data_IF_197551455556
#
_entry.id   IF_197551455556
#
_cell.length_a   1.000
_cell.length_b   1.000
_cell.length_c   1.000
_cell.angle_alpha   90.00
_cell.angle_beta   90.00
_cell.angle_gamma   90.00
#
_symmetry.space_group_name_H-M   'P 1'
#
loop_
_entity.id
_entity.type
_entity.pdbx_description
1 polymer ?
#
# COMPACT_ATOMS: atom_id res chain seq x y z
N UNK A 1 19.32 23.51 -24.04
CA UNK A 1 19.01 23.68 -22.63
C UNK A 1 18.18 23.99 -22.15
N UNK A 2 17.70 23.11 -21.25
CA UNK A 2 16.11 23.59 -20.37
C UNK A 2 16.17 24.18 -19.33
N UNK A 3 14.72 24.93 -18.93
CA UNK A 3 14.75 25.20 -18.25
C UNK A 3 13.55 24.37 -16.94
N UNK A 4 14.15 24.25 -15.80
CA UNK A 4 13.70 22.97 -14.92
C UNK A 4 11.91 22.66 -14.97
N UNK A 5 11.76 24.11 -15.28
CA UNK A 5 10.05 23.82 -15.35
C UNK A 5 9.60 23.82 -16.33
N UNK A 6 10.42 24.07 -17.42
CA UNK A 6 9.57 23.32 -18.73
C UNK A 6 9.84 21.91 -18.86
N UNK A 7 11.17 21.43 -18.49
CA UNK A 7 11.49 20.16 -18.71
C UNK A 7 11.01 19.24 -17.47
N UNK A 8 10.18 19.80 -16.53
CA UNK A 8 8.50 18.89 -15.68
C UNK A 8 7.68 19.11 -16.36
N UNK A 9 7.22 19.97 -17.12
CA UNK A 9 6.19 20.00 -17.84
C UNK A 9 6.08 18.68 -18.79
N UNK A 10 7.05 19.33 -19.85
CA UNK A 10 7.41 18.27 -21.01
C UNK A 10 7.43 16.57 -20.38
N UNK A 11 7.97 16.22 -19.37
CA UNK A 11 8.18 14.86 -18.56
C UNK A 11 7.06 14.34 -18.05
N UNK A 12 5.98 15.38 -17.55
CA UNK A 12 4.73 15.12 -16.99
C UNK A 12 4.10 14.63 -18.51
N UNK A 13 3.77 15.72 -19.38
CA UNK A 13 3.19 15.08 -20.88
C UNK A 13 3.77 13.86 -21.28
N UNK A 14 5.03 13.58 -21.59
CA UNK A 14 5.98 12.43 -21.71
C UNK A 14 5.38 11.23 -21.28
N UNK A 15 5.25 11.16 -19.93
CA UNK A 15 4.94 10.23 -19.32
C UNK A 15 3.15 9.68 -19.39
N UNK A 16 2.48 10.88 -19.47
CA UNK A 16 0.64 10.56 -19.68
C UNK A 16 0.88 9.80 -21.71
N UNK A 17 1.73 10.39 -22.35
CA UNK A 17 1.60 9.98 -23.29
C UNK A 17 2.65 8.55 -24.01
N UNK A 18 3.02 7.83 -22.64
CA UNK A 18 3.34 6.81 -22.46
C UNK A 18 2.34 5.51 -21.85
N UNK A 19 1.41 6.43 -21.35
CA UNK A 19 0.33 5.62 -21.31
C UNK A 19 0.10 5.23 -19.93
N UNK A 20 0.88 6.02 -18.83
CA UNK A 20 1.04 6.25 -17.40
C UNK A 20 -0.67 6.84 -16.80
N UNK A 21 -1.14 6.69 -15.82
CA UNK A 21 -2.46 7.12 -15.30
C UNK A 21 -1.79 8.14 -14.96
N UNK A 22 -2.74 9.71 -14.54
CA UNK A 22 -2.42 11.12 -14.14
C UNK A 22 -2.05 10.92 -12.92
N UNK A 23 -3.12 9.93 -12.32
CA UNK A 23 -2.82 9.91 -10.64
C UNK A 23 -1.26 9.17 -10.41
N UNK A 24 -0.62 8.63 -11.32
CA UNK A 24 0.71 7.71 -10.87
C UNK A 24 1.97 8.59 -11.68
N UNK A 25 1.55 9.70 -12.71
CA UNK A 25 2.43 10.90 -12.94
C UNK A 25 2.59 11.94 -12.26
N UNK A 26 1.10 12.14 -11.57
CA UNK A 26 0.89 13.17 -10.43
C UNK A 26 1.53 13.07 -9.22
N UNK A 27 1.05 12.10 -8.45
CA UNK A 27 1.78 11.75 -6.96
C UNK A 27 2.62 10.87 -6.27
N UNK A 28 3.38 10.47 -8.26
CA UNK A 28 4.73 9.58 -8.09
C UNK A 28 6.20 10.35 -8.64
N UNK A 29 5.75 11.31 -9.78
CA UNK A 29 6.79 11.85 -10.37
C UNK A 29 6.87 13.26 -10.36
N UNK A 30 5.34 13.84 -10.47
CA UNK A 30 5.44 15.43 -10.64
C UNK A 30 5.91 16.04 -8.95
N UNK A 31 4.87 15.33 -7.95
CA UNK A 31 5.09 15.88 -6.81
C UNK A 31 6.81 15.99 -5.89
N UNK A 32 7.61 14.73 -6.95
CA UNK A 32 8.88 14.63 -6.24
C UNK A 32 9.63 15.88 -7.27
N UNK A 33 9.14 16.20 -8.26
CA UNK A 33 10.06 16.96 -9.45
C UNK A 33 9.85 18.44 -9.24
N UNK A 34 8.39 18.70 -8.45
CA UNK A 34 8.22 19.99 -7.84
C UNK A 34 9.06 20.33 -6.91
N UNK A 35 9.52 19.70 -5.74
CA UNK A 35 10.18 20.02 -5.07
C UNK A 35 11.56 20.19 -5.00
N UNK A 36 12.23 19.79 -6.09
CA UNK A 36 13.07 19.95 -7.10
C UNK A 36 13.23 21.07 -7.22
N UNK A 37 12.36 21.68 -8.02
CA UNK A 37 11.79 22.92 -8.63
C UNK A 37 11.51 23.86 -7.71
N UNK A 38 11.30 23.82 -6.53
CA UNK A 38 11.00 25.45 -5.26
C UNK A 38 12.57 25.08 -4.68
N UNK A 39 13.52 24.05 -4.34
CA UNK A 39 14.98 24.13 -4.23
C UNK A 39 15.57 24.87 -4.84
N UNK A 40 15.68 24.59 -6.14
CA UNK A 40 16.30 25.30 -6.72
C UNK A 40 16.00 26.70 -7.90
N UNK A 41 14.73 26.51 -8.37
CA UNK A 41 13.94 27.69 -8.54
C UNK A 41 13.08 27.88 -9.91
N UNK A 42 12.55 28.17 -10.43
CA UNK A 42 11.66 27.74 -11.70
C UNK A 42 12.36 28.19 -12.66
N UNK A 43 13.05 28.90 -13.39
CA UNK A 43 13.61 29.71 -14.33
C UNK A 43 15.05 28.78 -13.68
N UNK A 44 15.96 28.09 -13.24
CA UNK A 44 17.18 27.32 -13.52
C UNK A 44 17.11 26.46 -14.27
N UNK A 45 18.41 26.47 -15.09
CA UNK A 45 19.02 25.30 -15.89
C UNK A 45 18.93 24.52 -15.76
N UNK A 46 18.53 23.50 -15.97
CA UNK A 46 18.44 22.36 -15.35
C UNK A 46 19.88 20.96 -15.92
N UNK A 47 20.61 21.16 -14.69
CA UNK A 47 21.69 19.85 -14.83
C UNK A 47 20.91 18.63 -14.05
N UNK A 48 22.11 17.66 -14.42
CA UNK A 48 22.10 16.36 -14.15
C UNK A 48 22.60 15.92 -12.45
N UNK A 49 23.79 17.19 -11.99
CA UNK A 49 24.25 17.68 -10.94
C UNK A 49 23.34 18.16 -9.83
N UNK A 50 22.36 18.87 -10.12
CA UNK A 50 21.32 19.41 -9.38
C UNK A 50 20.26 18.21 -8.95
N UNK A 51 19.77 16.90 -9.53
CA UNK A 51 19.17 16.14 -9.05
C UNK A 51 20.13 15.03 -7.57
N UNK A 52 21.71 14.76 -8.33
CA UNK A 52 22.60 14.44 -7.77
C UNK A 52 22.61 14.92 -6.14
N UNK A 53 22.82 16.03 -5.96
CA UNK A 53 23.28 17.17 -4.57
C UNK A 53 21.68 16.97 -4.12
N UNK A 54 20.64 17.53 -5.06
CA UNK A 54 19.70 17.20 -3.93
C UNK A 54 18.91 16.04 -2.97
N UNK A 55 19.44 14.83 -3.96
CA UNK A 55 19.55 13.54 -3.24
C UNK A 55 20.00 13.48 -1.82
N UNK A 56 21.48 13.70 -2.49
CA UNK A 56 22.27 14.01 -1.47
C UNK A 56 22.39 14.43 0.25
N UNK A 57 21.53 16.03 -0.57
CA UNK A 57 20.90 16.85 0.73
C UNK A 57 19.57 16.23 1.64
N UNK A 58 18.88 16.10 0.65
CA UNK A 58 17.25 15.30 1.16
C UNK A 58 17.68 14.12 1.91
N UNK A 59 18.52 13.31 1.30
CA UNK A 59 18.95 11.73 2.22
C UNK A 59 19.79 11.83 3.11
N UNK A 60 20.54 12.67 3.17
CA UNK A 60 22.01 12.56 4.06
C UNK A 60 23.53 11.47 3.45
N UNK A 61 23.02 11.21 2.52
CA UNK A 61 23.39 9.89 1.84
C UNK A 61 23.79 9.77 0.07
N UNK A 62 24.61 9.54 -0.44
CA UNK A 62 24.36 9.16 -1.91
C UNK A 62 23.34 7.73 -1.95
N UNK A 63 22.43 7.99 -2.50
CA UNK A 63 21.52 6.85 -2.75
C UNK A 63 21.66 6.51 -4.08
N UNK A 64 22.68 6.37 -5.12
CA UNK A 64 22.79 6.58 -6.66
C UNK A 64 23.69 5.34 -6.16
N UNK A 65 24.62 5.40 -5.25
CA UNK A 65 25.71 4.93 -5.45
C UNK A 65 25.06 3.32 -4.79
N UNK A 66 24.21 3.34 -4.43
CA UNK A 66 23.89 2.16 -3.22
C UNK A 66 22.80 0.89 -3.78
N UNK A 67 23.13 -0.25 -4.04
CA UNK A 67 22.21 -1.33 -4.93
C UNK A 67 20.82 -1.15 -4.48
N UNK A 68 20.53 -1.14 -5.57
CA UNK A 68 18.57 -1.41 -5.62
C UNK A 68 18.38 -2.22 -4.79
N UNK A 69 18.90 -3.35 -4.22
CA UNK A 69 18.23 -3.63 -3.39
C UNK A 69 18.22 -3.46 -1.56
N UNK A 70 19.27 -2.58 -1.60
CA UNK A 70 19.11 -2.19 0.00
C UNK A 70 18.96 -0.64 -0.08
N UNK A 71 17.85 0.04 -0.80
CA UNK A 71 17.38 1.30 -1.22
C UNK A 71 16.18 0.94 -0.18
N UNK A 72 15.82 2.43 0.32
CA UNK A 72 14.26 2.81 1.24
C UNK A 72 13.59 2.46 -0.07
N UNK A 73 11.82 2.33 -0.02
CA UNK A 73 11.25 2.14 -0.51
C UNK A 73 10.98 3.73 -1.42
N UNK A 74 11.28 4.55 -0.61
CA UNK A 74 11.34 6.50 -0.28
C UNK A 74 12.25 6.67 -1.43
N UNK A 75 13.69 6.16 -1.12
CA UNK A 75 14.47 6.23 -1.77
C UNK A 75 14.76 5.78 -3.74
N UNK A 76 13.93 4.80 -3.80
CA UNK A 76 14.09 4.51 -4.68
C UNK A 76 13.08 4.87 -5.77
N UNK A 77 11.96 5.44 -5.05
CA UNK A 77 10.91 5.77 -5.57
C UNK A 77 11.49 7.49 -6.14
N UNK A 78 12.03 8.02 -5.34
CA UNK A 78 12.46 9.63 -5.34
C UNK A 78 13.70 9.00 -7.11
N UNK A 79 14.41 8.21 -6.99
CA UNK A 79 15.48 7.78 -8.12
C UNK A 79 14.99 7.43 -9.33
N UNK A 80 13.50 6.80 -9.22
CA UNK A 80 12.76 6.57 -10.10
C UNK A 80 12.35 7.67 -10.80
N UNK A 81 11.63 8.68 -10.24
CA UNK A 81 11.07 9.94 -10.87
C UNK A 81 12.50 10.69 -11.17
N UNK A 82 13.45 11.07 -10.65
CA UNK A 82 13.91 11.74 -11.52
C UNK A 82 15.14 11.29 -12.18
N UNK A 83 15.17 9.47 -12.71
CA UNK A 83 15.44 9.20 -13.60
C UNK A 83 14.77 9.26 -15.06
N UNK A 84 13.20 9.25 -14.75
CA UNK A 84 12.13 9.74 -15.74
C UNK A 84 12.70 11.16 -16.33
N UNK A 85 12.99 12.43 -15.48
CA UNK A 85 13.46 13.63 -15.81
C UNK A 85 14.50 13.28 -16.74
N UNK A 86 15.73 12.87 -16.29
CA UNK A 86 16.86 12.54 -17.21
C UNK A 86 17.07 11.94 -18.57
N UNK A 87 15.56 11.31 -18.06
CA UNK A 87 15.59 10.58 -19.67
C UNK A 87 15.19 11.38 -20.54
N UNK A 88 14.01 12.38 -19.91
CA UNK A 88 13.54 13.51 -21.02
C UNK A 88 14.43 14.40 -21.25
N UNK A 89 15.17 14.85 -20.26
CA UNK A 89 16.28 15.71 -20.63
C UNK A 89 17.14 14.79 -21.76
N UNK A 90 17.57 13.88 -21.80
CA UNK A 90 18.53 13.22 -22.79
C UNK A 90 18.10 13.31 -24.42
N UNK A 91 16.59 13.28 -24.17
CA UNK A 91 15.73 12.84 -25.49
C UNK A 91 15.87 11.26 -25.49
N UNK A 92 15.88 10.76 -24.65
CA UNK A 92 15.39 9.23 -24.24
C UNK A 92 13.67 9.27 -24.15
N UNK A 93 13.66 8.57 -24.91
CA UNK A 93 12.17 8.28 -25.26
C UNK A 93 11.72 6.94 -23.55
N UNK A 94 10.43 7.82 -23.10
CA UNK A 94 9.62 7.26 -21.83
C UNK A 94 9.16 6.04 -22.46
N UNK A 95 9.43 5.33 -22.02
CA UNK A 95 8.53 3.51 -22.49
C UNK A 95 8.04 3.15 -20.97
N UNK A 96 6.77 3.09 -20.55
CA UNK A 96 6.02 2.35 -19.94
C UNK A 96 6.83 0.69 -19.61
N UNK A 97 7.49 0.56 -18.93
CA UNK A 97 8.05 -0.76 -18.41
C UNK A 97 6.61 -1.51 -18.19
N UNK A 98 5.74 -1.98 -19.17
CA UNK A 98 4.72 -3.21 -19.18
C UNK A 98 5.01 -4.41 -18.44
N UNK A 99 5.52 -4.15 -17.80
CA UNK A 99 5.39 -5.79 -16.52
C UNK A 99 4.03 -5.65 -15.71
N UNK A 100 3.24 -5.06 -16.17
CA UNK A 100 1.48 -5.11 -15.84
C UNK A 100 0.82 -4.33 -16.75
N UNK A 101 0.21 -5.30 -17.44
CA UNK A 101 -0.96 -4.81 -18.16
C UNK A 101 -0.89 -4.84 -19.55
N UNK A 102 -0.81 -6.28 -20.06
CA UNK A 102 -1.63 -6.70 -21.55
C UNK A 102 -3.00 -5.91 -21.41
N UNK A 103 -3.90 -4.98 -20.88
CA UNK A 103 -5.23 -4.61 -20.79
C UNK A 103 -5.69 -4.33 -21.96
N UNK A 104 -4.53 -3.76 -23.21
CA UNK A 104 -5.18 -3.22 -24.21
C UNK A 104 -4.98 -4.56 -25.33
N UNK A 105 -4.25 -5.69 -25.04
CA UNK A 105 -4.18 -6.48 -25.84
C UNK A 105 -5.51 -7.57 -26.11
N UNK A 106 -5.66 -7.86 -27.16
CA UNK A 106 -7.12 -8.51 -28.13
C UNK A 106 -6.71 -9.82 -27.68
N UNK A 107 -7.38 -10.80 -26.60
CA UNK A 107 -7.16 -11.91 -26.27
C UNK A 107 -8.50 -12.58 -27.71
N UNK A 108 -8.25 -13.56 -28.10
CA UNK A 108 -9.26 -14.61 -28.37
C UNK A 108 -10.61 -14.56 -28.35
N UNK A 109 -11.87 -14.64 -29.30
CA UNK A 109 -12.75 -14.85 -28.21
C UNK A 109 -13.39 -15.61 -27.65
N UNK A 110 -13.01 -16.85 -27.67
CA UNK A 110 -13.05 -18.27 -26.59
C UNK A 110 -11.85 -17.84 -25.63
N UNK A 111 -11.11 -17.28 -25.46
CA UNK A 111 -10.08 -17.16 -23.88
C UNK A 111 -11.29 -15.96 -23.03
N UNK A 112 -11.45 -14.68 -24.20
CA UNK A 112 -12.23 -14.09 -23.36
C UNK A 112 -13.25 -14.36 -22.70
N UNK A 113 -14.40 -14.84 -23.53
CA UNK A 113 -15.12 -15.67 -22.86
C UNK A 113 -15.39 -16.78 -21.65
N UNK A 114 -14.07 -17.31 -21.49
CA UNK A 114 -13.55 -17.96 -20.17
C UNK A 114 -12.98 -16.81 -19.26
N UNK A 115 -12.32 -16.60 -19.33
CA UNK A 115 -12.20 -15.20 -18.72
C UNK A 115 -13.38 -14.75 -18.12
N UNK A 116 -13.76 -14.22 -18.63
CA UNK A 116 -14.94 -13.35 -18.09
C UNK A 116 -16.33 -13.96 -16.99
N UNK A 117 -16.42 -15.48 -18.00
CA UNK A 117 -16.91 -16.67 -16.79
C UNK A 117 -16.69 -16.53 -15.17
N UNK A 118 -15.58 -16.84 -15.18
CA UNK A 118 -14.41 -17.00 -14.40
C UNK A 118 -14.64 -15.59 -12.72
N UNK A 119 -14.66 -14.90 -13.92
CA UNK A 119 -14.83 -13.29 -13.10
C UNK A 119 -16.07 -12.99 -12.65
N UNK A 120 -17.31 -13.56 -13.41
CA UNK A 120 -18.70 -13.62 -12.99
C UNK A 120 -18.41 -15.00 -11.60
N UNK A 121 -18.01 -15.91 -11.76
CA UNK A 121 -18.03 -17.06 -10.71
C UNK A 121 -17.51 -16.06 -9.49
N UNK A 122 -15.95 -15.49 -9.77
CA UNK A 122 -15.80 -14.74 -8.55
C UNK A 122 -16.50 -13.76 -7.50
N UNK A 123 -17.34 -13.29 -8.72
CA UNK A 123 -18.36 -12.09 -8.06
C UNK A 123 -19.61 -12.85 -7.60
N UNK A 124 -20.15 -13.70 -7.81
CA UNK A 124 -21.01 -14.83 -7.23
C UNK A 124 -20.38 -15.20 -6.11
N UNK A 125 -19.03 -15.27 -5.87
CA UNK A 125 -18.42 -15.73 -4.64
C UNK A 125 -18.08 -14.19 -3.57
N UNK A 126 -18.90 -13.78 -3.64
CA UNK A 126 -18.42 -12.32 -2.84
C UNK A 126 -17.28 -11.59 -3.15
N UNK A 127 -16.29 -11.62 -4.19
CA UNK A 127 -15.36 -10.43 -4.56
C UNK A 127 -15.56 -8.83 -4.75
N UNK A 128 -14.84 -8.43 -4.15
CA UNK A 128 -15.28 -7.09 -4.42
C UNK A 128 -14.44 -6.98 -5.69
N UNK A 129 -14.90 -5.36 -6.28
CA UNK A 129 -14.86 -5.14 -7.28
C UNK A 129 -13.42 -4.56 -8.18
N UNK A 130 -12.89 -4.05 -6.91
CA UNK A 130 -11.36 -3.85 -6.56
C UNK A 130 -10.58 -4.88 -6.74
N UNK A 131 -11.04 -6.12 -6.34
CA UNK A 131 -10.56 -7.74 -6.32
C UNK A 131 -10.72 -8.08 -7.16
N UNK A 132 -11.87 -8.28 -8.56
CA UNK A 132 -12.28 -8.38 -9.88
C UNK A 132 -11.00 -7.79 -11.10
N UNK A 133 -11.23 -6.88 -10.41
CA UNK A 133 -9.92 -5.91 -11.51
C UNK A 133 -8.25 -6.59 -11.45
N UNK A 134 -7.98 -6.39 -9.94
CA UNK A 134 -6.91 -7.50 -10.01
C UNK A 134 -6.86 -9.02 -10.34
N UNK A 135 -7.63 -9.39 -9.99
CA UNK A 135 -7.71 -10.63 -10.56
C UNK A 135 -7.55 -10.71 -12.02
N UNK A 136 -8.60 -9.56 -12.66
CA UNK A 136 -8.62 -9.88 -14.28
C UNK A 136 -7.10 -9.68 -14.75
N UNK A 137 -6.77 -8.41 -14.34
CA UNK A 137 -5.35 -7.85 -14.41
C UNK A 137 -4.16 -8.98 -14.63
N UNK A 138 -3.78 -9.44 -13.60
CA UNK A 138 -3.42 -10.50 -13.53
C UNK A 138 -3.47 -11.93 -14.41
N UNK A 139 -4.55 -12.28 -14.33
CA UNK A 139 -5.34 -13.44 -15.57
C UNK A 139 -4.72 -13.21 -16.43
N UNK A 140 -4.97 -11.92 -17.12
CA UNK A 140 -4.61 -11.34 -18.59
C UNK A 140 -3.39 -10.94 -18.94
N UNK A 141 -2.34 -11.31 -17.90
CA UNK A 141 -0.99 -10.87 -17.74
C UNK A 141 -0.64 -12.18 -18.14
N UNK A 142 -1.18 -13.75 -17.26
CA UNK A 142 -0.30 -14.78 -17.65
C UNK A 142 -1.31 -15.85 -19.02
N UNK A 143 -2.67 -15.49 -19.34
CA UNK A 143 -3.20 -15.77 -20.53
C UNK A 143 -2.09 -14.92 -22.20
N UNK A 144 -1.58 -13.82 -22.12
CA UNK A 144 -0.89 -13.41 -23.13
C UNK A 144 0.69 -13.80 -22.83
N UNK A 145 1.19 -13.90 -21.74
CA UNK A 145 2.52 -14.33 -21.20
C UNK A 145 3.19 -15.92 -21.84
N UNK A 146 1.75 -16.56 -21.94
CA UNK A 146 1.87 -17.91 -21.88
C UNK A 146 1.29 -18.55 -23.02
N UNK A 147 1.12 -17.56 -23.68
CA UNK A 147 -0.15 -17.66 -25.24
C UNK A 147 -0.92 -18.95 -25.23
N UNK A 148 -2.15 -18.43 -23.87
CA UNK A 148 -2.66 -19.74 -23.77
C UNK A 148 -3.60 -20.20 -24.43
N UNK A 149 -4.04 -19.79 -25.82
CA UNK A 149 -4.62 -20.38 -26.86
C UNK A 149 -3.94 -21.59 -27.47
N UNK A 150 -2.71 -21.76 -27.09
CA UNK A 150 -1.64 -22.99 -27.74
C UNK A 150 -1.20 -23.26 -26.86
N UNK A 151 -1.35 -23.22 -25.16
CA UNK A 151 -0.84 -23.64 -24.12
C UNK A 151 -0.23 -24.99 -24.46
N UNK A 152 0.59 -25.35 -23.93
CA UNK A 152 0.89 -26.83 -23.93
C UNK A 152 1.94 -26.90 -22.53
N UNK A 153 2.80 -28.42 -22.26
CA UNK A 153 3.33 -28.71 -21.44
C UNK A 153 4.72 -27.65 -21.65
N UNK A 154 5.34 -27.59 -21.97
CA UNK A 154 6.93 -27.11 -22.49
C UNK A 154 6.72 -25.51 -22.12
N UNK A 155 5.57 -24.66 -22.57
CA UNK A 155 5.32 -23.43 -22.55
C UNK A 155 5.06 -22.74 -21.27
N UNK A 156 3.73 -23.93 -20.38
CA UNK A 156 3.81 -23.74 -19.22
C UNK A 156 4.91 -23.56 -18.16
N UNK A 157 5.57 -24.80 -18.66
CA UNK A 157 7.09 -24.71 -17.64
C UNK A 157 7.81 -23.82 -17.62
N UNK A 158 8.12 -23.25 -19.06
CA UNK A 158 8.95 -22.29 -19.24
C UNK A 158 8.30 -20.82 -18.70
N UNK A 159 7.01 -20.39 -18.69
CA UNK A 159 6.37 -19.87 -17.62
C UNK A 159 6.76 -19.46 -16.19
N UNK A 160 6.54 -20.65 -15.79
CA UNK A 160 6.62 -20.96 -14.16
C UNK A 160 8.10 -20.91 -14.22
N UNK A 161 8.94 -20.99 -15.05
CA UNK A 161 10.76 -20.56 -14.84
C UNK A 161 10.80 -19.60 -14.69
N UNK A 162 10.57 -18.60 -15.31
CA UNK A 162 10.35 -16.94 -15.98
C UNK A 162 9.91 -16.31 -14.62
N UNK A 163 8.65 -16.80 -14.67
CA UNK A 163 8.03 -15.93 -13.50
C UNK A 163 9.10 -16.08 -12.21
N UNK A 164 9.39 -16.94 -11.88
CA UNK A 164 10.00 -17.33 -10.76
C UNK A 164 11.11 -16.67 -10.36
N UNK A 165 12.10 -16.30 -11.16
CA UNK A 165 13.46 -15.65 -11.42
C UNK A 165 12.85 -14.17 -11.07
N UNK A 166 11.66 -13.64 -12.08
CA UNK A 166 11.43 -12.12 -12.24
C UNK A 166 10.59 -11.55 -10.92
N UNK A 167 9.92 -12.24 -10.40
CA UNK A 167 9.05 -12.20 -8.92
C UNK A 167 10.05 -12.35 -7.74
N UNK A 168 9.50 -11.69 -7.16
CA UNK A 168 9.59 -11.70 -5.06
C UNK A 168 9.13 -12.95 -4.47
N UNK A 169 9.76 -13.28 -3.85
CA UNK A 169 9.22 -14.86 -3.48
C UNK A 169 7.53 -14.82 -3.03
N UNK A 170 6.96 -13.77 -2.25
CA UNK A 170 5.62 -14.37 -2.06
C UNK A 170 4.83 -12.98 -3.01
N UNK A 171 5.58 -12.49 -3.73
CA UNK A 171 4.48 -11.98 -5.08
C UNK A 171 4.17 -13.30 -6.35
N UNK A 172 5.09 -13.78 -6.47
CA UNK A 172 4.76 -15.54 -7.10
C UNK A 172 4.51 -16.25 -6.46
N UNK A 173 4.14 -16.42 -5.22
CA UNK A 173 3.24 -17.54 -4.58
C UNK A 173 1.76 -16.59 -4.42
N UNK A 174 1.53 -15.29 -4.72
CA UNK A 174 0.02 -14.86 -4.68
C UNK A 174 -0.15 -15.01 -6.09
N UNK A 175 0.45 -14.86 -7.11
CA UNK A 175 0.02 -15.67 -8.39
C UNK A 175 -0.35 -16.54 -8.76
N UNK A 176 0.91 -17.63 -8.19
CA UNK A 176 0.57 -18.97 -9.04
C UNK A 176 -0.64 -19.37 -7.98
N UNK A 177 -0.71 -18.97 -6.69
CA UNK A 177 -2.30 -19.41 -6.23
C UNK A 177 -3.66 -19.12 -7.37
N UNK A 178 -3.38 -17.34 -7.66
CA UNK A 178 -4.63 -16.92 -8.10
C UNK A 178 -4.78 -17.52 -9.56
N UNK A 179 -3.34 -17.84 -10.22
CA UNK A 179 -3.49 -19.03 -11.42
C UNK A 179 -4.17 -20.13 -11.56
N UNK A 180 -3.57 -20.92 -10.45
CA UNK A 180 -3.87 -22.00 -10.46
C UNK A 180 -5.57 -22.31 -10.23
N UNK A 181 -5.91 -21.43 -9.30
CA UNK A 181 -7.66 -21.16 -9.32
C UNK A 181 -8.47 -20.52 -10.64
N UNK A 182 -8.17 -20.24 -11.31
CA UNK A 182 -8.44 -19.89 -12.71
C UNK A 182 -7.92 -21.25 -14.04
N UNK A 183 -7.01 -21.54 -13.69
CA UNK A 183 -6.65 -23.05 -14.51
C UNK A 183 -7.41 -24.48 -13.90
N UNK A 184 -7.91 -24.00 -12.58
CA UNK A 184 -8.88 -25.19 -12.57
C UNK A 184 -10.33 -24.96 -12.86
N UNK A 185 -10.36 -23.15 -12.68
CA UNK A 185 -11.75 -23.42 -13.81
C UNK A 185 -11.94 -23.66 -14.78
N UNK A 186 -10.87 -23.52 -15.53
CA UNK A 186 -10.57 -23.51 -17.00
C UNK A 186 -10.68 -25.40 -17.29
N UNK A 187 -10.44 -26.23 -16.30
CA UNK A 187 -10.27 -27.46 -16.61
C UNK A 187 -11.58 -27.96 -16.23
N UNK A 188 -12.20 -27.34 -15.57
CA UNK A 188 -13.76 -27.75 -14.98
C UNK A 188 -14.88 -27.40 -16.28
N UNK A 189 -14.36 -26.20 -17.06
CA UNK A 189 -14.90 -25.70 -18.19
C UNK A 189 -14.37 -26.42 -19.31
N UNK A 190 -13.93 -27.54 -19.59
CA UNK A 190 -13.68 -28.17 -20.57
C UNK A 190 -12.65 -27.19 -21.60
N UNK A 191 -11.74 -26.56 -21.06
CA UNK A 191 -11.00 -25.45 -21.81
C UNK A 191 -9.32 -25.97 -21.96
N UNK A 192 -9.18 -26.67 -20.61
CA UNK A 192 -7.72 -27.36 -20.62
C UNK A 192 -7.98 -28.53 -20.74
N UNK A 193 -6.71 -29.60 -20.90
CA UNK A 193 -6.80 -30.78 -20.42
C UNK A 193 -6.32 -30.84 -19.06
N UNK A 194 -6.50 -32.45 -18.26
CA UNK A 194 -6.11 -32.43 -16.97
C UNK A 194 -4.10 -32.56 -16.40
N UNK A 195 -3.81 -32.85 -17.48
CA UNK A 195 -2.22 -32.44 -18.00
C UNK A 195 -1.61 -31.61 -17.56
N UNK A 196 -2.17 -30.76 -18.34
CA UNK A 196 -1.71 -29.09 -18.03
C UNK A 196 -1.83 -28.49 -16.78
N UNK A 197 -3.09 -29.30 -15.84
CA UNK A 197 -3.09 -28.87 -14.13
C UNK A 197 -2.52 -29.45 -13.43
N UNK A 198 -1.86 -30.74 -14.15
CA UNK A 198 -1.06 -31.47 -13.19
C UNK A 198 0.44 -31.12 -13.46
N UNK A 199 0.82 -30.40 -14.24
CA UNK A 199 2.11 -29.87 -14.37
C UNK A 199 2.00 -28.57 -13.33
N UNK A 200 1.04 -28.16 -12.98
CA UNK A 200 1.08 -26.60 -12.13
C UNK A 200 1.55 -27.24 -9.98
N UNK A 201 2.10 -26.79 -9.89
CA UNK A 201 2.35 -27.08 -8.33
C UNK A 201 0.89 -27.12 -7.37
N UNK A 202 0.52 -28.51 -6.85
CA UNK A 202 -1.04 -28.57 -6.45
C UNK A 202 -0.49 -27.53 -5.21
N UNK A 203 0.26 -27.45 -4.54
CA UNK A 203 0.48 -26.31 -3.04
C UNK A 203 1.87 -25.55 -3.69
N UNK A 204 1.71 -24.25 -3.14
CA UNK A 204 2.80 -23.01 -3.18
C UNK A 204 2.92 -23.01 -1.89
N UNK A 205 4.18 -23.64 -0.90
CA UNK A 205 3.90 -23.18 0.00
C UNK A 205 4.84 -21.81 0.20
N UNK A 206 3.91 -21.25 1.14
CA UNK A 206 4.28 -19.77 1.76
C UNK A 206 5.18 -20.36 3.03
N UNK A 207 6.02 -20.56 2.74
CA UNK A 207 7.47 -20.23 3.03
C UNK A 207 7.87 -19.00 2.99
N UNK A 208 6.17 -17.50 3.18
CA UNK A 208 7.03 -16.51 3.39
C UNK A 208 7.67 -16.77 4.93
N UNK A 209 8.69 -16.62 4.95
CA UNK A 209 9.28 -15.72 5.74
C UNK A 209 8.17 -14.48 6.29
N UNK A 210 7.68 -15.08 7.14
CA UNK A 210 7.14 -14.10 8.32
C UNK A 210 7.51 -13.44 9.08
N UNK A 211 8.01 -12.50 8.19
CA UNK A 211 8.41 -10.64 9.37
C UNK A 211 7.82 -10.93 10.15
N UNK A 212 8.51 -10.82 11.08
CA UNK A 212 8.05 -9.94 12.33
C UNK A 212 7.25 -8.62 11.76
N UNK A 213 6.18 -8.06 12.59
CA UNK A 213 5.48 -6.73 11.91
C UNK A 213 6.90 -5.91 12.83
N UNK A 214 6.45 -5.09 11.30
CA UNK A 214 7.02 -3.86 12.66
C UNK A 214 6.33 -3.21 13.91
N UNK A 215 6.79 -3.13 14.64
CA UNK A 215 6.22 -2.14 15.82
C UNK A 215 7.08 -1.03 16.85
N UNK A 216 6.34 0.11 16.74
CA UNK A 216 6.69 1.29 17.17
C UNK A 216 6.47 1.20 18.97
N UNK A 217 7.36 1.44 19.67
CA UNK A 217 7.47 1.70 21.17
C UNK A 217 6.17 3.08 21.38
N UNK A 218 5.92 3.24 22.53
CA UNK A 218 4.88 4.01 23.06
C UNK A 218 5.56 5.13 22.67
N UNK A 219 6.55 5.41 23.09
CA UNK A 219 7.63 6.77 23.16
C UNK A 219 7.53 7.20 21.49
N UNK A 220 8.10 5.96 20.68
CA UNK A 220 8.20 6.43 19.31
C UNK A 220 6.64 6.87 18.77
N UNK A 221 5.88 6.44 19.50
CA UNK A 221 4.36 6.97 18.92
C UNK A 221 4.23 8.35 19.35
N UNK A 222 4.53 8.63 20.61
CA UNK A 222 4.52 9.65 21.48
C UNK A 222 5.06 11.05 20.52
N UNK A 223 6.47 10.56 20.33
CA UNK A 223 7.69 11.52 19.57
C UNK A 223 7.06 11.88 17.93
N UNK A 224 6.59 10.55 17.53
CA UNK A 224 5.89 10.82 16.05
C UNK A 224 4.52 11.87 15.91
N UNK A 225 3.49 11.64 17.51
CA UNK A 225 2.59 12.59 17.44
C UNK A 225 3.19 13.92 17.90
N UNK A 226 3.85 14.62 18.55
CA UNK A 226 4.37 15.70 18.89
C UNK A 226 5.29 16.43 17.49
N UNK A 227 6.30 15.36 17.21
CA UNK A 227 6.86 15.98 15.83
C UNK A 227 5.44 16.27 14.80
N UNK A 228 4.79 15.91 14.62
CA UNK A 228 3.45 15.93 13.65
C UNK A 228 3.08 17.66 14.01
N UNK A 229 2.37 17.60 15.13
CA UNK A 229 2.15 19.53 15.45
C UNK A 229 3.24 20.61 15.22
N UNK A 230 3.98 20.02 14.36
CA UNK A 230 5.61 20.78 13.91
C UNK A 230 4.71 21.68 11.95
N UNK A 231 4.08 20.75 11.69
CA UNK A 231 3.87 21.15 10.46
C UNK A 231 2.46 21.82 10.47
N UNK A 232 2.50 23.03 11.11
CA UNK A 232 1.40 24.05 11.54
C UNK A 232 1.49 24.66 10.08
N UNK A 233 2.50 24.41 9.23
CA UNK A 233 2.81 25.19 7.70
C UNK A 233 2.64 24.83 6.47
N UNK A 234 2.40 23.58 6.77
CA UNK A 234 1.71 22.47 5.73
C UNK A 234 -0.01 23.03 5.55
N UNK A 235 -0.55 23.28 3.72
CA UNK A 235 -1.77 22.74 3.67
C UNK A 235 -2.68 21.82 4.32
N UNK A 236 -3.63 22.17 5.10
CA UNK A 236 -4.66 20.71 5.58
C UNK A 236 -3.82 19.96 6.78
N UNK A 237 -2.80 20.73 7.51
CA UNK A 237 -2.04 20.26 8.32
C UNK A 237 -3.50 19.59 9.82
N UNK A 238 -4.60 20.15 10.08
CA UNK A 238 -5.05 20.20 10.97
C UNK A 238 -6.13 18.60 10.71
N UNK A 239 -6.79 18.10 9.30
CA UNK A 239 -6.82 17.39 8.76
C UNK A 239 -5.68 15.72 8.91
N UNK A 240 -4.59 16.23 8.27
CA UNK A 240 -3.51 15.37 8.34
C UNK A 240 -3.32 14.53 9.67
N UNK A 241 -3.29 15.68 10.82
CA UNK A 241 -2.54 15.42 12.03
C UNK A 241 -4.19 15.05 12.24
N UNK A 242 -5.40 15.28 12.42
CA UNK A 242 -6.77 14.31 12.81
C UNK A 242 -6.38 12.43 12.05
N UNK A 243 -5.94 12.67 11.09
CA UNK A 243 -5.73 11.37 10.35
C UNK A 243 -4.80 10.99 10.88
N UNK A 244 -3.96 11.22 11.65
CA UNK A 244 -2.46 10.44 12.43
C UNK A 244 -3.11 10.12 13.69
N UNK A 245 -3.93 11.15 13.88
CA UNK A 245 -4.64 10.66 15.34
C UNK A 245 -5.23 9.39 15.53
N UNK A 246 -6.61 9.64 15.03
CA UNK A 246 -7.25 8.49 14.52
C UNK A 246 -7.10 7.47 14.50
N UNK A 247 -5.66 7.12 13.37
CA UNK A 247 -5.23 5.70 13.42
C UNK A 247 -4.61 5.06 14.38
N UNK A 248 -3.60 6.12 15.09
CA UNK A 248 -2.83 5.92 15.88
C UNK A 248 -3.61 4.94 17.28
N UNK A 249 -4.69 6.09 17.59
CA UNK A 249 -5.23 5.40 18.95
C UNK A 249 -6.60 4.60 18.54
N UNK A 250 -7.06 4.34 17.17
CA UNK A 250 -7.90 3.45 17.02
C UNK A 250 -7.42 2.02 15.94
N UNK A 251 -6.42 2.37 15.69
CA UNK A 251 -5.82 1.22 14.71
C UNK A 251 -6.51 1.10 13.41
N UNK A 252 -7.43 1.94 13.23
CA UNK A 252 -8.29 1.91 11.91
C UNK A 252 -7.67 2.06 10.93
N UNK A 253 -8.11 1.44 9.51
CA UNK A 253 -7.72 0.83 8.22
C UNK A 253 -7.52 1.91 7.28
N UNK A 254 -6.97 2.43 6.21
CA UNK A 254 -6.92 3.60 5.68
C UNK A 254 -8.12 3.36 4.54
N UNK A 255 -8.37 2.07 4.05
CA UNK A 255 -9.82 1.98 3.10
C UNK A 255 -10.64 2.62 4.14
N UNK A 256 -11.52 2.58 5.74
CA UNK A 256 -12.69 2.78 7.01
C UNK A 256 -12.27 4.15 6.86
N UNK A 257 -11.13 4.60 6.95
CA UNK A 257 -10.79 6.43 7.32
C UNK A 257 -11.33 7.39 6.07
N UNK A 258 -11.16 6.54 4.52
CA UNK A 258 -11.60 7.16 3.95
C UNK A 258 -13.09 7.68 3.44
N UNK A 259 -13.52 5.97 3.58
CA UNK A 259 -15.01 6.21 4.32
C UNK A 259 -15.95 7.02 5.40
N UNK A 260 -14.89 7.16 6.22
CA UNK A 260 -15.76 7.62 7.69
C UNK A 260 -16.32 9.14 6.98
N UNK A 261 -17.93 8.85 7.85
CA UNK A 261 -18.92 10.16 7.50
C UNK A 261 -18.53 10.62 8.64
N UNK A 262 -18.74 12.28 9.03
CA UNK A 262 -19.63 12.97 9.75
C UNK A 262 -20.97 12.23 10.43
N UNK A 263 -21.52 11.93 9.60
CA UNK A 263 -23.16 11.25 11.12
C UNK A 263 -22.72 9.94 11.70
N UNK A 264 -21.32 9.49 11.30
CA UNK A 264 -20.75 8.12 11.94
C UNK A 264 -19.66 8.77 13.56
N UNK A 265 -19.96 10.16 13.33
CA UNK A 265 -19.52 10.62 14.94
C UNK A 265 -20.81 10.57 16.00
N UNK A 266 -21.00 9.70 17.02
CA UNK A 266 -21.88 10.43 18.50
C UNK A 266 -20.95 10.77 18.86
N UNK A 267 -21.09 12.12 19.22
CA UNK A 267 -20.38 12.83 20.33
C UNK A 267 -21.14 13.00 21.72
N UNK A 268 -22.34 12.92 21.50
CA UNK A 268 -22.93 12.73 22.62
C UNK A 268 -23.03 11.41 23.25
N UNK A 269 -22.50 9.94 22.48
CA UNK A 269 -22.29 8.79 23.77
C UNK A 269 -20.69 8.57 23.19
N UNK A 270 -19.91 9.44 22.89
CA UNK A 270 -18.45 9.37 23.09
C UNK A 270 -17.68 7.80 21.86
N UNK A 271 -18.58 7.98 20.99
CA UNK A 271 -18.52 6.88 19.87
C UNK A 271 -18.50 7.12 18.69
N UNK A 272 -17.67 5.95 18.02
CA UNK A 272 -17.61 6.84 16.08
C UNK A 272 -18.08 4.86 15.72
N UNK A 273 -19.16 4.93 15.08
CA UNK A 273 -20.20 3.90 14.74
C UNK A 273 -19.65 3.68 13.41
N UNK A 274 -19.43 2.68 12.15
CA UNK A 274 -18.85 2.55 11.27
C UNK A 274 -19.29 1.37 10.78
N UNK A 275 -19.44 1.02 9.34
CA UNK A 275 -19.31 -0.28 8.77
C UNK A 275 -17.88 -0.77 8.24
N UNK A 276 -17.15 -1.25 8.82
CA UNK A 276 -15.62 -1.61 7.98
C UNK A 276 -15.90 -2.29 6.71
N UNK A 277 -15.12 -1.08 5.56
CA UNK A 277 -15.17 -1.76 4.16
C UNK A 277 -14.89 -3.14 3.56
N UNK A 278 -14.09 -3.50 4.32
CA UNK A 278 -13.33 -5.00 3.99
C UNK A 278 -14.22 -5.96 4.68
N UNK A 279 -14.61 -6.56 5.68
CA UNK A 279 -15.23 -7.02 6.29
C UNK A 279 -16.66 -6.90 6.72
N UNK A 280 -17.49 -6.12 6.30
CA UNK A 280 -18.72 -5.38 6.62
C UNK A 280 -19.30 -5.70 7.78
N UNK A 281 -18.86 -5.76 8.30
CA UNK A 281 -18.95 -5.68 9.74
C UNK A 281 -19.59 -4.62 10.85
N UNK A 282 -20.09 -3.98 11.48
CA UNK A 282 -20.25 -2.88 12.32
C UNK A 282 -19.34 -3.12 13.40
N UNK A 283 -18.73 -1.56 13.44
CA UNK A 283 -17.90 -1.40 14.59
C UNK A 283 -17.84 -0.20 14.84
N UNK A 284 -17.48 -0.37 16.39
CA UNK A 284 -18.15 0.54 17.17
C UNK A 284 -16.61 0.94 18.33
N UNK A 285 -15.51 2.23 18.06
CA UNK A 285 -14.47 2.72 18.37
C UNK A 285 -15.53 3.63 19.28
N UNK A 286 -14.27 3.77 20.69
CA UNK A 286 -14.68 4.79 21.66
C UNK A 286 -14.08 6.72 20.44
N UNK A 287 -14.58 7.15 21.25
CA UNK A 287 -14.05 8.92 20.43
C UNK A 287 -13.86 9.54 21.57
N UNK A 288 -12.39 8.85 21.92
CA UNK A 288 -11.38 9.75 23.11
C UNK A 288 -11.53 11.24 22.61
N UNK A 289 -10.75 12.30 23.84
CA UNK A 289 -10.73 13.43 23.50
C UNK A 289 -9.09 13.34 22.63
N UNK A 290 -7.76 12.45 22.51
CA UNK A 290 -6.83 12.45 21.75
C UNK A 290 -7.31 11.75 20.00
N UNK A 291 -8.47 11.52 19.72
CA UNK A 291 -9.34 11.28 19.02
C UNK A 291 -10.18 13.05 17.94
N UNK A 292 -11.17 13.34 19.31
CA UNK A 292 -12.50 13.87 19.49
C UNK A 292 -11.88 15.47 19.16
N UNK A 293 -10.30 15.50 19.77
CA UNK A 293 -10.34 17.77 19.39
C UNK A 293 -9.54 17.62 18.38
N UNK A 294 -8.60 16.55 17.70
CA UNK A 294 -7.99 17.10 16.65
C UNK A 294 -9.19 17.21 15.57
N UNK A 295 -10.43 16.25 15.63
CA UNK A 295 -10.96 15.97 14.58
C UNK A 295 -12.07 17.39 14.52
N UNK A 296 -12.61 17.85 15.85
CA UNK A 296 -13.22 19.20 16.07
C UNK A 296 -12.47 20.60 15.31
N UNK A 297 -11.16 20.50 15.61
CA UNK A 297 -10.89 21.57 15.31
C UNK A 297 -9.76 21.93 13.43
N UNK A 298 -10.32 20.21 12.70
CA UNK A 298 -10.26 19.94 11.29
C UNK A 298 -11.52 20.74 10.58
N UNK A 299 -13.02 19.58 11.86
CA UNK A 299 -13.82 20.33 11.58
C UNK A 299 -14.37 22.27 11.16
N UNK A 300 -13.64 22.72 12.10
CA UNK A 300 -13.75 23.80 12.71
C UNK A 300 -13.17 25.14 11.85
N UNK A 301 -12.36 24.79 11.46
CA UNK A 301 -10.81 25.53 10.74
C UNK A 301 -10.15 25.69 9.27
N UNK A 302 -10.40 24.22 9.18
CA UNK A 302 -9.99 23.76 7.63
C UNK A 302 -11.48 22.81 6.75
N UNK A 303 -12.07 22.44 6.93
CA UNK A 303 -13.05 21.71 6.72
C UNK A 303 -14.19 22.96 5.97
N UNK A 304 -13.99 22.74 4.79
CA UNK A 304 -14.91 23.62 4.08
C UNK A 304 -15.86 22.93 3.07
N UNK A 305 -16.04 21.18 2.79
CA UNK A 305 -16.88 20.90 2.21
C UNK A 305 -18.22 20.45 3.16
N UNK A 306 -18.85 20.77 2.61
CA UNK A 306 -20.60 19.82 2.69
C UNK A 306 -20.75 18.66 2.35
N UNK A 307 -20.11 17.60 1.74
CA UNK A 307 -19.53 16.14 1.50
C UNK A 307 -20.12 15.77 2.64
N UNK A 308 -20.68 14.30 2.51
CA UNK A 308 -20.91 13.14 4.03
C UNK A 308 -19.33 13.12 4.63
N UNK A 309 -18.53 12.66 3.73
CA UNK A 309 -17.23 12.09 4.27
C UNK A 309 -16.56 13.28 5.24
N UNK A 310 -16.13 12.42 6.31
CA UNK A 310 -15.32 12.99 6.87
C UNK A 310 -14.12 14.06 6.50
N UNK A 311 -13.07 12.94 6.33
CA UNK A 311 -11.87 13.81 5.44
C UNK A 311 -12.07 13.81 3.96
N UNK A 312 -11.56 14.75 3.43
CA UNK A 312 -11.83 15.41 2.15
C UNK A 312 -10.97 16.15 1.66
N UNK A 313 -10.82 15.96 0.61
CA UNK A 313 -9.56 16.77 -0.29
C UNK A 313 -10.27 18.08 0.19
N UNK A 314 -9.07 18.97 -0.65
CA UNK A 314 -9.63 20.52 -1.17
C UNK A 314 -10.62 20.99 -1.64
N UNK A 315 -11.24 20.14 -2.85
CA UNK A 315 -12.35 20.39 -3.89
C UNK A 315 -13.48 19.65 -3.23
N UNK A 316 -13.46 19.23 -2.08
CA UNK A 316 -14.24 18.28 -1.13
C UNK A 316 -14.84 16.83 -1.55
N UNK A 317 -13.98 16.40 -2.79
CA UNK A 317 -13.56 14.78 -2.95
C UNK A 317 -13.70 13.94 -1.93
N UNK A 318 -14.10 13.05 -1.42
CA UNK A 318 -13.82 12.01 -1.23
C UNK A 318 -11.96 11.87 -1.40
N UNK A 319 -11.39 11.19 -0.03
CA UNK A 319 -9.59 11.30 0.02
C UNK A 319 -9.63 9.60 -0.65
N UNK A 320 -8.47 9.25 -1.55
CA UNK A 320 -8.07 8.19 -1.37
C UNK A 320 -7.55 7.27 -0.33
N UNK A 321 -7.46 6.05 -0.32
CA UNK A 321 -6.36 5.34 1.26
C UNK A 321 -5.13 5.44 0.56
N UNK A 322 -5.07 5.59 -0.47
CA UNK A 322 -3.43 6.14 -1.16
C UNK A 322 -3.24 7.40 -0.24
N UNK A 323 -3.87 8.40 -0.76
CA UNK A 323 -3.67 9.98 0.49
C UNK A 323 -3.14 9.36 1.75
N UNK A 324 -4.09 8.58 2.19
CA UNK A 324 -4.27 8.53 3.93
C UNK A 324 -2.72 7.95 4.37
N UNK A 325 -2.49 6.67 3.73
CA UNK A 325 -0.94 6.14 3.51
C UNK A 325 -0.07 6.94 2.61
N UNK A 326 -0.10 7.93 2.41
CA UNK A 326 1.14 8.91 2.17
C UNK A 326 1.69 10.25 3.29
N UNK A 327 0.19 10.13 3.75
CA UNK A 327 0.25 11.36 5.02
C UNK A 327 0.81 10.79 6.22
N UNK A 328 0.48 9.62 6.36
CA UNK A 328 1.21 8.70 7.37
C UNK A 328 2.59 8.69 7.02
N UNK A 329 2.74 8.13 5.55
CA UNK A 329 4.33 7.62 5.98
C UNK A 329 5.00 8.89 5.77
N UNK A 330 4.49 10.43 5.19
CA UNK A 330 5.37 11.72 5.30
C UNK A 330 5.56 11.95 6.89
N UNK A 331 4.77 11.46 7.85
CA UNK A 331 4.68 11.95 9.28
C UNK A 331 6.28 10.94 9.76
N UNK A 332 5.97 9.88 9.10
CA UNK A 332 7.83 8.80 9.91
C UNK A 332 8.38 9.03 9.13
N UNK A 333 8.30 9.46 7.74
CA UNK A 333 10.09 10.02 7.22
C UNK A 333 9.97 11.48 7.93
N UNK A 334 9.61 12.31 8.39
CA UNK A 334 10.09 13.41 9.17
C UNK A 334 10.01 13.20 11.06
N UNK A 335 9.62 11.35 11.08
CA UNK A 335 9.58 11.59 12.63
C UNK A 335 11.02 11.28 13.49
N UNK A 336 11.43 12.28 14.97
CA UNK A 336 12.52 12.13 15.15
C UNK A 336 13.42 10.55 15.60
N UNK A 337 13.13 9.83 15.26
CA UNK A 337 14.05 8.39 15.22
C UNK A 337 14.13 7.40 14.13
N UNK A 338 14.96 6.72 14.60
CA UNK A 338 15.24 6.22 13.49
C UNK A 338 14.33 5.05 12.98
N UNK A 339 14.44 4.91 11.92
CA UNK A 339 12.93 3.88 11.30
C UNK A 339 13.84 2.16 10.97
N UNK A 340 14.89 2.32 10.99
CA UNK A 340 16.07 0.78 11.30
C UNK A 340 15.44 -0.02 10.12
N UNK A 341 15.11 0.02 9.04
CA UNK A 341 14.52 -0.72 7.64
C UNK A 341 13.10 -0.74 8.19
N UNK A 342 12.61 -0.53 9.49
CA UNK A 342 10.86 -1.27 9.81
C UNK A 342 9.62 -0.58 8.42
N UNK A 343 8.89 -1.37 8.64
CA UNK A 343 7.82 -0.95 7.92
C UNK A 343 7.10 0.26 8.47
N UNK A 344 6.35 0.77 7.94
CA UNK A 344 6.01 1.84 8.55
C UNK A 344 4.26 2.21 7.58
N UNK A 345 3.80 3.19 8.25
CA UNK A 345 2.34 3.63 8.11
C UNK A 345 1.50 3.29 8.23
N UNK A 346 0.13 3.14 8.29
CA UNK A 346 -1.14 2.61 9.22
C UNK A 346 -1.14 1.57 9.42
N UNK A 347 -0.64 0.77 8.36
CA UNK A 347 -0.54 -0.93 8.59
C UNK A 347 0.49 -1.50 10.34
N UNK A 348 1.67 -0.52 10.20
CA UNK A 348 2.46 -0.58 11.29
C UNK A 348 1.83 0.01 12.45
N UNK A 349 1.07 1.28 12.78
CA UNK A 349 0.63 2.07 13.79
C UNK A 349 -0.39 0.86 14.42
N UNK A 350 -1.54 0.21 13.52
CA UNK A 350 -2.24 -0.86 13.92
C UNK A 350 -1.83 -2.17 14.16
N UNK A 351 -0.50 -2.57 13.99
CA UNK A 351 0.05 -3.49 14.48
C UNK A 351 1.13 -3.14 15.56
N UNK A 352 1.51 -1.86 16.38
CA UNK A 352 1.61 -1.46 17.27
C UNK A 352 1.00 -1.59 18.40
N UNK A 353 -0.51 -1.17 18.16
CA UNK A 353 -1.45 -0.81 18.71
C UNK A 353 -1.90 -2.08 19.51
N UNK A 354 -2.23 -3.34 18.80
CA UNK A 354 -2.62 -4.70 18.69
C UNK A 354 -1.34 -4.75 19.63
N UNK A 355 -0.10 -5.20 19.40
CA UNK A 355 1.05 -5.81 20.34
C UNK A 355 1.16 -4.68 21.43
N UNK A 356 0.87 -3.83 21.78
CA UNK A 356 0.54 -3.25 22.69
C UNK A 356 -0.66 -3.71 23.98
N UNK A 357 -1.84 -3.60 23.13
CA UNK A 357 -2.60 -4.43 24.15
C UNK A 357 -2.69 -5.65 24.51
N UNK A 358 -1.95 -6.42 23.93
CA UNK A 358 -1.87 -8.06 24.30
C UNK A 358 -0.55 -7.86 25.13
N UNK A 359 0.63 -7.12 25.21
CA UNK A 359 1.16 -7.32 26.18
C UNK A 359 0.91 -6.53 28.03
N UNK A 360 -0.72 -5.35 27.55
CA UNK A 360 -1.26 -5.52 28.85
C UNK A 360 -1.91 -6.19 29.09
N UNK A 361 -2.20 -7.61 28.37
CA UNK A 361 -2.85 -8.46 28.93
C UNK A 361 -4.13 -8.66 28.39
N UNK A 362 -4.85 -7.25 27.28
CA UNK A 362 -6.13 -7.60 26.89
C UNK A 362 -6.34 -8.73 26.16
N UNK A 363 -7.31 -9.76 26.47
CA UNK A 363 -7.74 -10.68 25.86
C UNK A 363 -7.56 -10.41 24.21
N UNK A 364 -6.82 -11.66 23.52
CA UNK A 364 -6.59 -11.46 22.27
C UNK A 364 -8.19 -11.96 21.27
N UNK A 365 -9.43 -12.29 22.13
CA UNK A 365 -10.56 -11.96 21.06
C UNK A 365 -10.93 -10.41 21.77
N UNK A 366 -10.79 -9.61 22.75
CA UNK A 366 -11.29 -8.01 22.66
C UNK A 366 -10.32 -7.60 21.77
N UNK A 367 -8.79 -7.69 21.58
CA UNK A 367 -8.02 -7.22 20.78
C UNK A 367 -8.41 -7.53 19.52
N UNK A 368 -8.92 -8.83 18.63
CA UNK A 368 -10.02 -9.03 17.45
C UNK A 368 -10.55 -8.16 17.01
N UNK A 369 -11.98 -8.08 18.29
CA UNK A 369 -12.91 -7.00 18.15
C UNK A 369 -12.83 -6.05 18.07
N UNK A 370 -11.68 -5.24 19.07
CA UNK A 370 -11.16 -3.96 18.50
C UNK A 370 -11.01 -2.82 17.33
N UNK A 371 -9.93 -4.13 17.03
CA UNK A 371 -9.23 -3.71 15.59
C UNK A 371 -10.13 -4.05 14.35
N UNK A 372 -11.53 -5.05 14.85
CA UNK A 372 -12.06 -6.00 13.44
C UNK A 372 -11.51 -6.69 12.57
N UNK A 373 -10.73 -7.84 13.10
CA UNK A 373 -10.43 -8.95 12.81
C UNK A 373 -11.70 -10.39 12.22
N UNK A 374 -11.64 -10.52 11.41
CA UNK A 374 -12.24 -11.49 11.26
C UNK A 374 -12.25 -13.06 11.83
N UNK A 375 -10.86 -13.40 12.20
CA UNK A 375 -10.98 -14.47 12.63
C UNK A 375 -9.58 -14.01 13.94
N UNK A 376 -9.45 -15.00 14.69
CA UNK A 376 -8.61 -15.15 15.81
C UNK A 376 -7.17 -15.22 15.35
N UNK A 377 -7.17 -16.39 14.19
CA UNK A 377 -6.11 -16.47 13.68
C UNK A 377 -4.85 -15.26 13.13
N UNK A 378 -5.84 -13.96 13.05
CA UNK A 378 -4.81 -13.29 12.34
C UNK A 378 -3.84 -12.53 14.33
N UNK A 379 -4.32 -12.66 15.42
CA UNK A 379 -3.86 -12.64 16.17
C UNK A 379 -2.78 -13.41 16.85
N UNK A 380 -2.48 -14.48 16.11
CA UNK A 380 -1.07 -15.50 16.17
C UNK A 380 0.37 -14.43 15.98
N UNK A 381 -0.26 -13.66 14.91
CA UNK A 381 1.31 -13.03 14.54
C UNK A 381 1.79 -11.78 15.66
N UNK A 382 0.94 -11.74 16.55
CA UNK A 382 1.08 -11.07 17.71
C UNK A 382 1.75 -11.56 18.79
N UNK A 383 1.06 -12.75 18.79
CA UNK A 383 1.85 -13.36 20.09
C UNK A 383 3.41 -14.01 19.93
N UNK A 384 3.80 -13.87 18.68
CA UNK A 384 4.57 -14.30 18.57
C UNK A 384 6.38 -13.24 18.74
N UNK A 385 5.17 -11.91 18.85
CA UNK A 385 5.99 -10.66 19.30
C UNK A 385 6.21 -10.32 20.98
N UNK A 386 5.24 -11.09 21.93
CA UNK A 386 5.54 -11.50 23.24
C UNK A 386 6.28 -12.31 23.54
N UNK A 387 7.72 -11.54 23.58
CA UNK A 387 8.64 -12.09 23.95
C UNK A 387 8.89 -11.91 25.63
N UNK A 388 8.49 -11.37 26.46
CA UNK A 388 7.86 -10.83 27.51
C UNK A 388 7.51 -12.04 28.74
N UNK A 389 6.29 -12.28 27.54
CA UNK A 389 5.07 -13.30 28.91
C UNK A 389 5.59 -15.18 28.54
N UNK A 390 6.32 -14.39 26.83
CA UNK A 390 7.34 -16.32 27.22
C UNK A 390 8.09 -16.44 27.67
N UNK A 391 8.83 -15.38 28.26
CA UNK A 391 10.00 -15.72 29.08
C UNK A 391 9.75 -15.56 30.30
N UNK A 392 8.79 -15.15 31.16
CA UNK A 392 7.81 -15.52 32.38
C UNK A 392 6.98 -16.73 32.56
N UNK A 393 6.60 -17.30 31.15
CA UNK A 393 6.11 -19.03 31.48
C UNK A 393 7.23 -19.63 31.09
N UNK A 394 8.51 -19.52 30.65
CA UNK A 394 9.81 -20.10 30.82
C UNK A 394 10.25 -20.25 31.94
N UNK A 395 10.49 -19.17 32.96
CA UNK A 395 10.92 -19.08 33.83
C UNK A 395 10.05 -19.99 35.36
N UNK A 396 8.61 -20.34 34.94
CA UNK A 396 7.96 -20.65 35.68
C UNK A 396 7.28 -22.40 35.87
N UNK A 397 7.97 -22.98 34.06
CA UNK A 397 8.06 -24.00 34.02
C UNK A 397 8.99 -24.57 35.65
N UNK A 398 8.14 -25.67 36.03
CA UNK A 398 8.83 -26.70 37.26
C UNK A 398 10.01 -27.37 36.58
N UNK A 399 11.40 -27.54 37.20
CA UNK A 399 12.50 -28.43 36.51
C UNK A 399 12.22 -30.03 36.91
N UNK A 400 11.50 -30.66 36.27
CA UNK A 400 11.68 -32.48 36.55
C UNK A 400 12.47 -32.54 36.53
N UNK A 401 13.13 -32.80 37.38
CA UNK A 401 14.80 -33.76 37.79
C UNK A 401 14.37 -34.46 37.42
#
# INVERSE_FOLDING_TARGET
>A
MYILKDLINQAFEELLNAGYSYNTVYGSNWYIWNRLNKTYGEDEIFSEDMVYEYCQNYFGRDIYSIDKSKLRDCEYRYISAFNNLIKVYKGIPLKKNNTHFHLNQKLSHQTESVLNKYLEKCKLDGNSETTLLNKQARIRNFIIDSNFDSINKDSLKEYLSRRKKEMGKTAYVIDMRLIRRFLVFCYEEHFISKELLLIWPSSFSSIADKSVPSVYTIDEIKQLLDSSKDFKHEDNHLRNYAILSLVVYSGMRANDVVHLKTSDLNWRLSEIKFIQQKTRKEQIIPLIPEIGNPIIEYIKSERKSSSQFLFTKENGEQMSSGMITHIIGNYFSNAPFDLKGRHYGAHALRHSLATHLINDSVPPFTVANVLGHSSTECIHIYAKVDLNHLRKCILEAPYRA
#
